data_IF_722704982830
#
_entry.id   IF_722704982830
#
_cell.length_a   1.000
_cell.length_b   1.000
_cell.length_c   1.000
_cell.angle_alpha   90.00
_cell.angle_beta   90.00
_cell.angle_gamma   90.00
#
_symmetry.space_group_name_H-M   'P 1'
#
loop_
_entity.id
_entity.type
_entity.pdbx_description
1 polymer ?
#
# COMPACT_ATOMS: atom_id res chain seq x y z
N UNK A 1 -8.59 3.14 -26.24
CA UNK A 1 -8.46 2.44 -25.40
C UNK A 1 -7.78 1.39 -26.24
N UNK A 2 -6.37 0.62 -25.95
CA UNK A 2 -6.01 -0.01 -26.23
C UNK A 2 -6.01 -1.24 -25.04
N UNK A 3 -6.40 -2.19 -25.56
CA UNK A 3 -6.49 -3.37 -24.83
C UNK A 3 -5.29 -3.66 -24.66
N UNK A 4 -4.58 -3.90 -23.52
CA UNK A 4 -3.26 -4.66 -23.67
C UNK A 4 -3.58 -6.39 -23.58
N UNK A 5 -3.52 -6.93 -24.68
CA UNK A 5 -3.11 -8.42 -24.70
C UNK A 5 -2.43 -8.78 -23.63
N UNK A 6 -2.53 -9.63 -22.43
CA UNK A 6 -1.70 -10.44 -21.90
C UNK A 6 -1.90 -11.46 -22.31
N UNK A 7 -0.30 -11.81 -22.83
CA UNK A 7 0.25 -13.14 -23.94
C UNK A 7 0.42 -13.84 -23.09
N UNK A 8 0.23 -14.88 -23.45
CA UNK A 8 0.60 -16.08 -22.08
C UNK A 8 1.50 -16.46 -21.80
N UNK A 9 2.43 -17.15 -21.17
CA UNK A 9 3.66 -18.20 -21.11
C UNK A 9 4.05 -18.68 -22.45
N UNK A 10 5.52 -18.33 -23.10
CA UNK A 10 5.70 -19.21 -23.96
C UNK A 10 6.31 -20.44 -23.01
N UNK A 11 6.26 -21.64 -24.47
CA UNK A 11 6.40 -23.02 -23.94
C UNK A 11 7.61 -22.83 -23.56
N UNK A 12 8.53 -22.13 -23.81
CA UNK A 12 10.41 -22.51 -22.78
C UNK A 12 9.80 -21.85 -21.87
N UNK A 13 9.33 -20.37 -21.37
CA UNK A 13 9.34 -20.26 -20.32
C UNK A 13 8.20 -21.10 -19.32
N UNK A 14 7.22 -21.89 -19.74
CA UNK A 14 6.67 -23.13 -18.79
C UNK A 14 7.42 -24.04 -18.64
N UNK A 15 8.43 -24.36 -19.46
CA UNK A 15 9.07 -25.34 -19.52
C UNK A 15 10.24 -25.44 -18.33
N UNK A 16 10.73 -24.29 -18.31
CA UNK A 16 11.93 -23.75 -17.38
C UNK A 16 11.08 -23.31 -16.35
N UNK A 17 10.00 -23.05 -15.82
CA UNK A 17 9.70 -22.70 -14.37
C UNK A 17 9.30 -24.26 -13.75
N UNK A 18 8.61 -25.50 -14.48
CA UNK A 18 8.65 -26.71 -14.35
C UNK A 18 10.03 -27.11 -13.82
N UNK A 19 11.18 -26.99 -14.47
CA UNK A 19 12.35 -27.36 -14.47
C UNK A 19 12.51 -27.24 -12.83
N UNK A 20 12.28 -26.00 -12.58
CA UNK A 20 12.95 -24.97 -11.04
C UNK A 20 12.26 -25.63 -9.87
N UNK A 21 10.67 -26.10 -10.68
CA UNK A 21 9.84 -26.75 -9.24
C UNK A 21 10.67 -28.08 -9.36
N UNK A 22 10.95 -29.01 -10.33
CA UNK A 22 11.34 -30.61 -10.23
C UNK A 22 12.54 -30.42 -9.01
N UNK A 23 13.26 -29.65 -9.69
CA UNK A 23 14.93 -29.60 -9.37
C UNK A 23 15.10 -29.07 -7.52
N UNK A 24 13.89 -28.61 -7.07
CA UNK A 24 13.71 -27.78 -6.07
C UNK A 24 13.18 -28.73 -5.44
N UNK A 25 12.75 -30.05 -5.44
CA UNK A 25 11.52 -31.09 -4.97
C UNK A 25 12.48 -32.37 -4.56
N UNK A 26 13.56 -32.28 -6.22
CA UNK A 26 14.31 -33.34 -5.96
C UNK A 26 15.72 -32.85 -4.65
N UNK A 27 16.22 -31.73 -4.66
CA UNK A 27 17.26 -31.02 -3.50
C UNK A 27 16.05 -31.48 -2.38
N UNK A 28 15.26 -31.57 -1.73
CA UNK A 28 14.17 -31.48 -0.55
C UNK A 28 14.69 -33.06 -0.32
N UNK A 29 14.13 -33.87 -1.48
CA UNK A 29 14.21 -35.45 -0.71
C UNK A 29 15.69 -36.24 -0.48
N UNK A 30 16.75 -35.37 -1.37
CA UNK A 30 18.22 -35.73 -1.05
C UNK A 30 18.70 -35.14 0.79
N UNK A 31 17.76 -33.93 0.89
CA UNK A 31 18.62 -33.22 2.42
C UNK A 31 17.44 -33.92 3.68
N UNK A 32 16.33 -34.40 2.85
CA UNK A 32 15.32 -35.39 4.16
C UNK A 32 15.83 -36.63 4.83
N UNK A 33 16.38 -37.12 2.84
CA UNK A 33 17.28 -38.68 3.62
C UNK A 33 16.32 -39.36 4.16
N UNK A 34 15.26 -39.77 3.37
CA UNK A 34 14.15 -40.77 3.54
C UNK A 34 14.59 -41.91 3.99
N UNK A 35 14.27 -42.86 5.00
CA UNK A 35 14.52 -44.66 4.44
C UNK A 35 13.49 -45.04 3.82
N UNK A 36 14.25 -46.36 3.36
CA UNK A 36 13.48 -47.26 2.17
C UNK A 36 11.82 -47.14 3.18
N UNK A 37 11.62 -47.70 4.15
CA UNK A 37 10.54 -47.63 4.59
C UNK A 37 8.80 -45.97 4.32
N UNK A 38 10.07 -45.04 4.66
CA UNK A 38 9.72 -43.58 4.68
C UNK A 38 8.91 -43.01 3.26
N UNK A 39 10.14 -43.71 2.35
CA UNK A 39 9.69 -43.26 1.22
C UNK A 39 8.66 -43.90 0.12
N UNK A 40 8.21 -45.72 0.53
CA UNK A 40 7.44 -46.15 0.65
C UNK A 40 6.13 -45.39 1.10
N UNK A 41 5.66 -44.96 2.31
CA UNK A 41 4.77 -44.82 2.36
C UNK A 41 4.31 -43.27 1.67
N UNK A 42 5.79 -42.75 1.59
CA UNK A 42 5.27 -41.18 0.53
C UNK A 42 4.53 -41.30 -0.86
N UNK A 43 5.63 -42.48 -1.33
CA UNK A 43 4.89 -42.71 -2.57
C UNK A 43 3.06 -43.89 -2.62
N UNK A 44 2.94 -44.53 -1.12
CA UNK A 44 1.32 -44.60 -0.94
C UNK A 44 0.58 -44.09 -0.65
N UNK A 45 0.84 -42.72 -0.20
CA UNK A 45 0.62 -41.07 -0.20
C UNK A 45 0.19 -39.96 -1.66
N UNK A 46 0.92 -40.69 -2.46
CA UNK A 46 1.76 -39.82 -3.47
C UNK A 46 0.61 -38.55 -3.95
N UNK A 47 -0.83 -39.10 -4.00
CA UNK A 47 -2.13 -37.98 -4.18
C UNK A 47 -1.53 -37.00 -3.07
N UNK A 48 -1.95 -37.31 -1.81
CA UNK A 48 -1.63 -36.44 -0.46
C UNK A 48 -0.56 -35.26 -1.24
N UNK A 49 0.02 -35.98 -1.25
CA UNK A 49 1.91 -35.47 -1.49
C UNK A 49 1.89 -34.26 -2.76
N UNK A 50 1.43 -34.64 -4.06
CA UNK A 50 1.06 -34.08 -5.28
C UNK A 50 -0.26 -33.01 -4.92
N UNK A 51 -0.85 -32.88 -4.09
CA UNK A 51 -1.91 -31.99 -4.14
C UNK A 51 -0.89 -30.73 -3.02
N UNK A 52 -0.21 -31.16 -1.89
CA UNK A 52 0.03 -30.51 -1.50
C UNK A 52 1.14 -29.80 -1.72
N UNK A 53 1.73 -29.90 -2.89
CA UNK A 53 2.96 -29.40 -4.19
C UNK A 53 2.44 -28.23 -4.82
N UNK A 54 0.98 -29.17 -5.40
CA UNK A 54 0.68 -27.78 -6.20
C UNK A 54 -0.03 -26.69 -5.69
N UNK A 55 -0.90 -26.80 -4.16
CA UNK A 55 -1.33 -25.65 -3.52
C UNK A 55 -0.31 -24.86 -3.81
N UNK A 56 1.26 -25.21 -2.79
CA UNK A 56 2.15 -24.47 -2.11
C UNK A 56 2.83 -23.85 -3.52
N UNK A 57 2.77 -24.88 -4.75
CA UNK A 57 3.37 -24.15 -6.06
C UNK A 57 2.50 -23.03 -7.27
N UNK A 58 0.83 -23.30 -6.29
CA UNK A 58 0.17 -22.16 -6.89
C UNK A 58 0.31 -21.17 -6.22
N UNK A 59 0.44 -21.02 -5.06
CA UNK A 59 0.74 -19.74 -4.33
C UNK A 59 2.33 -18.90 -4.14
N UNK A 60 3.43 -19.79 -4.50
CA UNK A 60 4.31 -18.87 -4.99
C UNK A 60 4.45 -18.32 -6.34
N UNK A 61 3.76 -19.10 -7.47
CA UNK A 61 3.67 -18.56 -8.49
C UNK A 61 2.86 -17.62 -8.81
N UNK A 62 1.88 -17.55 -8.11
CA UNK A 62 1.18 -16.07 -7.61
C UNK A 62 1.55 -15.18 -7.70
N UNK A 63 2.64 -15.23 -6.06
CA UNK A 63 3.42 -14.19 -5.61
C UNK A 63 4.36 -13.71 -6.79
N UNK A 64 4.93 -14.63 -7.29
CA UNK A 64 5.93 -13.82 -8.18
C UNK A 64 5.58 -13.28 -9.48
N UNK A 65 4.19 -13.83 -10.31
CA UNK A 65 3.82 -13.46 -11.32
C UNK A 65 2.91 -12.33 -11.38
N UNK A 66 2.77 -11.61 -10.34
CA UNK A 66 2.31 -10.15 -10.09
C UNK A 66 3.17 -9.35 -9.92
N UNK A 67 3.58 -8.52 -11.20
CA UNK A 67 4.57 -7.26 -11.34
C UNK A 67 4.22 -5.76 -10.54
N UNK A 68 2.87 -6.26 -10.90
CA UNK A 68 2.10 -4.54 -10.55
C UNK A 68 1.21 -4.98 -9.53
N UNK A 69 1.65 -5.62 -7.53
CA UNK A 69 0.30 -6.12 -6.66
C UNK A 69 -0.42 -5.06 -6.27
N UNK A 70 -0.09 -3.53 -6.58
CA UNK A 70 -0.29 -2.37 -6.05
C UNK A 70 -1.72 -1.50 -7.59
N UNK A 71 -1.27 -2.11 -8.44
CA UNK A 71 -1.95 -1.58 -9.95
C UNK A 71 -3.63 -0.79 -9.65
N UNK A 72 -4.32 -1.78 -8.96
CA UNK A 72 -5.75 -1.70 -8.78
C UNK A 72 -5.63 -1.33 -6.87
N UNK A 73 -4.91 -0.98 -7.00
CA UNK A 73 -5.06 -0.35 -5.53
C UNK A 73 -5.22 1.15 -5.23
N UNK A 74 -4.97 1.87 -6.20
CA UNK A 74 -5.55 3.17 -6.68
C UNK A 74 -7.23 3.31 -6.85
N UNK A 75 -7.72 2.96 -5.88
CA UNK A 75 -9.32 3.33 -6.30
C UNK A 75 -9.73 4.77 -5.96
N UNK A 76 -10.28 5.46 -7.18
CA UNK A 76 -10.60 6.96 -6.25
C UNK A 76 -11.51 6.95 -5.47
N UNK A 77 -10.72 8.01 -4.67
CA UNK A 77 -11.49 8.27 -3.20
C UNK A 77 -12.90 8.73 -3.80
N UNK A 78 -14.11 8.15 -3.14
CA UNK A 78 -15.51 9.18 -3.15
C UNK A 78 -15.48 10.00 -1.96
N UNK A 79 -14.15 9.80 -0.92
CA UNK A 79 -14.73 10.35 0.07
C UNK A 79 -13.92 12.09 -0.75
N UNK A 80 -15.60 12.94 -0.51
CA UNK A 80 -15.09 14.56 -1.00
C UNK A 80 -15.33 15.38 0.26
N UNK A 81 -15.14 16.77 0.53
CA UNK A 81 -15.96 17.37 1.84
C UNK A 81 -16.89 17.13 1.57
N UNK A 82 -17.81 17.70 2.76
CA UNK A 82 -19.44 17.72 2.71
C UNK A 82 -19.49 18.54 2.09
N UNK A 83 -20.88 18.81 1.63
CA UNK A 83 -21.40 19.86 0.49
C UNK A 83 -21.84 20.91 1.08
N UNK A 84 -21.95 21.25 2.45
CA UNK A 84 -22.06 21.87 3.27
C UNK A 84 -20.54 23.07 3.55
N UNK A 85 -19.42 22.43 3.53
CA UNK A 85 -18.19 23.51 3.54
C UNK A 85 -18.13 23.61 2.42
N UNK A 86 -17.65 25.43 2.48
CA UNK A 86 -17.63 26.13 1.38
C UNK A 86 -16.01 27.00 1.63
N UNK A 87 -15.12 25.82 1.81
CA UNK A 87 -13.46 26.65 2.46
C UNK A 87 -13.35 26.55 3.70
N UNK A 88 -11.89 26.97 3.35
CA UNK A 88 -11.84 27.77 5.27
C UNK A 88 -12.12 29.29 5.52
N UNK A 89 -12.61 29.12 7.08
CA UNK A 89 -12.58 30.87 7.35
C UNK A 89 -11.60 31.50 7.15
N UNK A 90 -12.12 32.95 7.05
CA UNK A 90 -11.15 33.93 7.02
C UNK A 90 -10.18 33.74 7.72
N UNK A 91 -8.98 34.28 7.31
CA UNK A 91 -7.52 33.78 8.19
C UNK A 91 -7.86 34.26 9.78
N UNK A 92 -7.97 35.33 9.92
CA UNK A 92 -8.24 36.62 11.28
C UNK A 92 -9.17 35.77 11.85
N UNK A 93 -10.54 34.93 11.54
CA UNK A 93 -11.55 34.11 12.51
C UNK A 93 -10.58 33.51 12.87
N UNK A 94 -9.92 32.14 11.52
CA UNK A 94 -9.14 31.08 12.35
C UNK A 94 -7.87 31.13 13.40
N UNK A 95 -7.36 32.37 13.24
CA UNK A 95 -6.38 32.97 14.27
C UNK A 95 -7.25 33.05 15.81
N UNK A 96 -7.89 33.71 15.24
CA UNK A 96 -8.74 34.78 16.75
C UNK A 96 -9.51 32.88 17.37
N UNK A 97 -9.97 32.38 16.37
CA UNK A 97 -10.58 30.90 16.94
C UNK A 97 -9.33 29.66 17.81
N UNK A 98 -8.32 29.68 17.29
CA UNK A 98 -7.23 29.14 17.43
C UNK A 98 -6.31 29.73 19.03
N UNK A 99 -6.32 31.15 19.24
CA UNK A 99 -5.75 31.76 20.23
C UNK A 99 -7.07 31.58 21.42
N UNK A 100 -8.41 31.46 21.28
CA UNK A 100 -9.36 31.28 22.09
C UNK A 100 -9.54 29.95 22.65
N UNK A 101 -8.96 28.75 21.83
CA UNK A 101 -9.20 26.98 21.97
C UNK A 101 -8.34 27.18 22.67
N UNK A 102 -6.98 27.53 22.58
CA UNK A 102 -5.72 27.34 22.85
C UNK A 102 -5.21 28.34 24.31
N UNK A 103 -6.01 29.39 24.44
CA UNK A 103 -5.21 30.70 25.17
C UNK A 103 -4.07 31.38 25.08
N UNK A 104 -3.66 31.01 23.58
CA UNK A 104 -2.41 31.97 23.37
C UNK A 104 -3.27 33.64 23.02
N UNK A 105 -1.88 34.49 22.56
CA UNK A 105 -1.83 35.53 21.88
C UNK A 105 -1.98 35.50 20.67
N UNK A 106 -2.68 36.23 20.38
CA UNK A 106 -3.21 36.21 18.53
C UNK A 106 -2.30 37.49 17.64
N UNK A 107 -1.83 38.10 18.71
CA UNK A 107 -1.15 39.49 18.24
C UNK A 107 -0.14 39.34 17.30
N UNK A 108 0.70 38.58 17.45
CA UNK A 108 1.79 38.57 16.07
C UNK A 108 1.49 38.12 14.66
N UNK A 109 0.25 37.23 14.98
CA UNK A 109 -0.29 36.45 14.34
C UNK A 109 -1.15 36.94 13.30
N UNK A 110 -2.13 37.75 13.70
CA UNK A 110 -3.25 38.82 13.23
C UNK A 110 -2.07 40.03 12.35
N UNK A 111 -0.39 40.19 12.86
CA UNK A 111 0.11 41.55 12.33
C UNK A 111 0.22 40.68 10.89
N UNK A 112 1.30 39.24 10.96
CA UNK A 112 1.15 38.58 9.68
C UNK A 112 0.29 38.36 8.90
N UNK A 113 -1.14 38.09 9.22
CA UNK A 113 -1.73 37.90 8.59
C UNK A 113 -2.35 38.81 7.11
N UNK A 114 -2.02 39.79 7.73
CA UNK A 114 -2.07 40.84 6.36
C UNK A 114 -1.28 41.37 5.37
N UNK A 115 0.16 40.46 5.48
CA UNK A 115 1.28 40.31 4.45
C UNK A 115 1.47 39.21 3.72
N UNK A 116 0.05 38.47 3.54
CA UNK A 116 -0.12 37.14 3.13
C UNK A 116 -0.39 37.35 1.40
N UNK A 117 0.62 36.69 1.15
CA UNK A 117 0.57 36.98 -0.53
C UNK A 117 -0.67 36.36 -1.06
N UNK A 118 -1.00 36.85 -2.61
CA UNK A 118 -1.70 35.84 -3.19
C UNK A 118 -2.11 34.81 -3.12
N UNK A 119 -3.12 34.07 -3.15
CA UNK A 119 -3.52 32.70 -2.90
C UNK A 119 -3.16 32.23 -3.92
N UNK A 120 -2.20 30.89 -3.89
CA UNK A 120 -1.79 30.19 -5.44
C UNK A 120 -3.44 29.57 -6.18
N UNK A 121 -3.03 29.41 -7.22
CA UNK A 121 -4.05 28.62 -8.12
C UNK A 121 -4.22 27.44 -7.86
N UNK A 122 -5.35 27.39 -7.76
CA UNK A 122 -6.36 25.84 -6.76
C UNK A 122 -6.08 25.56 -5.71
N UNK A 123 -5.85 26.55 -5.03
CA UNK A 123 -5.64 26.60 -3.33
C UNK A 123 -7.02 27.21 -2.80
N UNK A 124 -7.14 26.61 -1.66
CA UNK A 124 -8.72 26.92 -0.99
C UNK A 124 -8.68 27.82 -0.24
N UNK A 125 -7.79 28.39 0.54
CA UNK A 125 -7.64 29.34 1.29
C UNK A 125 -6.59 29.31 2.23
N UNK A 126 -5.95 30.32 2.81
CA UNK A 126 -5.01 30.21 4.01
C UNK A 126 -6.00 29.51 5.01
N UNK A 127 -4.57 28.75 6.00
CA UNK A 127 -5.02 28.01 7.46
C UNK A 127 -3.99 28.65 8.59
N UNK A 128 -4.35 28.88 9.29
CA UNK A 128 -4.27 29.05 10.79
C UNK A 128 -3.54 27.60 11.09
N UNK A 129 -2.27 27.52 11.30
CA UNK A 129 -1.82 26.81 12.49
C UNK A 129 -1.25 27.24 13.58
N UNK A 130 -1.44 26.87 15.41
CA UNK A 130 -0.57 26.85 15.85
C UNK A 130 0.58 26.65 15.99
N UNK A 131 1.72 27.47 16.61
CA UNK A 131 3.25 26.85 17.06
C UNK A 131 3.51 26.05 17.86
N UNK A 132 3.90 24.93 17.73
CA UNK A 132 4.31 23.82 18.80
C UNK A 132 4.80 24.40 19.87
N UNK A 133 5.77 25.43 19.83
CA UNK A 133 6.49 25.94 21.08
C UNK A 133 5.54 27.21 21.43
N UNK A 134 4.16 27.43 21.45
CA UNK A 134 3.26 28.20 21.80
C UNK A 134 2.52 27.69 22.75
N UNK A 135 2.09 26.39 22.15
CA UNK A 135 1.41 25.38 22.98
C UNK A 135 2.09 24.64 24.28
N UNK A 136 3.17 24.69 24.10
CA UNK A 136 4.16 23.69 25.22
C UNK A 136 4.59 24.93 25.96
N UNK A 137 4.84 25.86 25.59
CA UNK A 137 5.09 26.98 26.53
C UNK A 137 3.57 27.09 28.18
N UNK A 138 2.69 26.52 27.83
CA UNK A 138 1.86 26.54 28.10
C UNK A 138 1.53 25.84 29.30
#
# INVERSE_FOLDING_TARGET
MSAITQQSATSGQIKQINRFASDAVEKVLTELGLDNPGAQRVIEHGDDFAEAIRTAAITSLKDLSVTDKFKNEEVKSNYTYPKEYKGPKPINDQIKAIAKIFGLDPSHALEFAKTLPELPNGAEGWFAIPSVDALAAK
#
